data_IF_115913893077
#
_entry.id   IF_115913893077
#
_cell.length_a   1.000
_cell.length_b   1.000
_cell.length_c   1.000
_cell.angle_alpha   90.00
_cell.angle_beta   90.00
_cell.angle_gamma   90.00
#
_symmetry.space_group_name_H-M   'P 1'
#
loop_
_entity.id
_entity.type
_entity.pdbx_description
1 polymer ?
#
# COMPACT_ATOMS: atom_id res chain seq x y z
N UNK A 1 124.94 18.30 -12.10
CA UNK A 1 126.02 19.40 -11.59
C UNK A 1 126.46 19.59 -10.81
N UNK A 2 126.06 18.79 -9.27
CA UNK A 2 127.24 18.40 -8.36
C UNK A 2 128.65 17.41 -8.71
N UNK A 3 128.44 16.95 -9.53
CA UNK A 3 129.58 15.77 -9.96
C UNK A 3 130.88 16.50 -10.34
N UNK A 4 130.89 17.87 -10.88
CA UNK A 4 131.72 18.43 -11.38
C UNK A 4 132.64 19.09 -10.57
N UNK A 5 132.25 19.79 -9.19
CA UNK A 5 132.98 20.32 -7.89
C UNK A 5 134.18 19.29 -7.75
N UNK A 6 135.46 20.27 -8.02
CA UNK A 6 137.08 19.94 -7.84
C UNK A 6 137.40 20.64 -6.78
N UNK A 7 138.20 20.25 -5.35
CA UNK A 7 139.00 20.51 -4.72
C UNK A 7 139.80 21.32 -4.76
N UNK A 8 140.06 22.53 -4.32
CA UNK A 8 140.22 23.84 -4.37
C UNK A 8 140.42 24.71 -6.16
N UNK A 9 139.36 24.64 -6.54
CA UNK A 9 138.66 25.17 -7.86
C UNK A 9 137.71 25.95 -7.56
N UNK A 10 137.48 26.96 -7.94
CA UNK A 10 136.24 28.18 -7.52
C UNK A 10 135.02 27.61 -8.38
N UNK A 11 134.08 27.29 -7.66
CA UNK A 11 132.82 26.65 -8.24
C UNK A 11 131.95 27.02 -9.12
N UNK A 12 131.86 26.57 -10.16
CA UNK A 12 131.26 27.53 -11.32
C UNK A 12 130.04 28.44 -10.96
N UNK A 13 128.83 27.92 -9.76
CA UNK A 13 127.84 29.00 -9.23
C UNK A 13 128.17 29.87 -8.44
N UNK A 14 129.22 29.60 -7.77
CA UNK A 14 129.26 30.24 -6.43
C UNK A 14 130.57 31.48 -6.37
N UNK A 15 131.82 30.52 -7.04
CA UNK A 15 133.42 31.37 -6.99
C UNK A 15 133.72 31.07 -5.65
N UNK A 16 133.13 30.22 -4.40
CA UNK A 16 134.02 29.95 -3.44
C UNK A 16 134.83 28.70 -3.91
N UNK A 17 135.92 28.72 -3.43
CA UNK A 17 137.33 27.23 -3.47
C UNK A 17 136.64 26.53 -2.50
N UNK A 18 135.93 26.69 -1.18
CA UNK A 18 135.30 26.11 -0.12
C UNK A 18 133.98 26.33 -0.62
N UNK A 19 133.35 24.56 -0.62
CA UNK A 19 131.89 24.70 -1.24
C UNK A 19 131.73 23.98 -0.15
N UNK A 20 130.41 23.71 0.61
CA UNK A 20 130.17 22.54 1.25
C UNK A 20 129.95 21.21 0.88
N UNK A 21 129.93 21.19 -0.34
CA UNK A 21 129.52 20.02 -1.33
C UNK A 21 130.64 19.27 -2.20
N UNK A 22 131.59 20.23 -2.10
CA UNK A 22 132.93 19.50 -2.82
C UNK A 22 133.76 18.27 -2.43
N UNK A 23 133.84 18.02 -0.90
CA UNK A 23 133.75 16.84 -0.45
C UNK A 23 132.43 16.52 0.27
N UNK A 24 132.13 15.03 -0.18
CA UNK A 24 130.82 14.43 0.31
C UNK A 24 130.57 15.00 1.61
N UNK A 25 129.78 15.16 2.33
CA UNK A 25 129.01 15.36 3.42
C UNK A 25 128.52 14.31 4.05
N UNK A 26 128.60 13.11 4.62
CA UNK A 26 127.99 12.05 4.70
C UNK A 26 126.98 12.33 6.10
N UNK A 27 127.63 13.29 6.85
CA UNK A 27 126.85 13.96 8.28
C UNK A 27 125.68 14.61 7.96
N UNK A 28 125.60 15.65 6.65
CA UNK A 28 125.04 15.76 6.46
C UNK A 28 123.71 15.45 5.57
N UNK A 29 123.85 14.61 5.05
CA UNK A 29 123.15 13.27 4.12
C UNK A 29 122.38 12.77 5.20
N UNK A 30 123.23 11.74 6.02
CA UNK A 30 122.80 11.73 7.34
C UNK A 30 121.56 12.01 8.19
N UNK A 31 121.59 13.43 8.85
CA UNK A 31 120.68 14.18 9.39
C UNK A 31 119.34 14.89 8.02
N UNK A 32 119.89 14.34 6.97
CA UNK A 32 118.39 15.02 5.87
C UNK A 32 117.56 13.41 5.83
N UNK A 33 118.32 12.40 6.01
CA UNK A 33 117.72 11.23 5.91
C UNK A 33 117.46 10.40 6.90
N UNK A 34 117.50 11.17 7.96
CA UNK A 34 116.78 10.98 9.44
C UNK A 34 115.94 11.94 9.44
N UNK A 35 116.06 12.45 9.17
CA UNK A 35 114.62 13.43 9.36
C UNK A 35 113.62 13.32 7.91
N UNK A 36 114.12 12.98 7.13
CA UNK A 36 112.37 12.35 5.71
C UNK A 36 112.24 11.00 6.52
N UNK A 37 113.00 9.88 7.32
CA UNK A 37 112.60 8.69 7.94
C UNK A 37 111.83 9.44 9.26
N UNK A 38 111.63 10.10 9.79
CA UNK A 38 111.08 10.89 10.85
C UNK A 38 109.37 11.19 10.63
N UNK A 39 109.72 12.53 9.19
CA UNK A 39 108.68 12.31 8.83
C UNK A 39 107.69 11.95 7.82
N UNK A 40 108.02 11.06 7.21
CA UNK A 40 107.22 9.58 6.33
C UNK A 40 106.65 8.58 7.45
N UNK A 41 107.80 8.54 8.95
CA UNK A 41 106.82 7.82 9.64
C UNK A 41 105.50 8.52 10.40
N UNK A 42 105.73 10.10 10.94
CA UNK A 42 104.92 10.97 11.23
C UNK A 42 103.67 11.21 10.43
N UNK A 43 103.86 11.33 8.93
CA UNK A 43 103.06 11.02 8.12
C UNK A 43 102.00 9.99 7.85
N UNK A 44 102.61 9.02 8.08
CA UNK A 44 101.69 7.53 8.32
C UNK A 44 101.08 7.23 9.38
N UNK A 45 101.97 7.57 10.43
CA UNK A 45 100.81 7.88 11.58
C UNK A 45 99.78 8.36 11.36
N UNK A 46 99.91 9.95 10.97
CA UNK A 46 98.93 10.97 10.88
C UNK A 46 97.75 10.34 10.21
N UNK A 47 98.35 9.88 9.00
CA UNK A 47 96.63 9.38 8.31
C UNK A 47 96.26 8.07 8.67
N UNK A 48 96.89 7.43 9.73
CA UNK A 48 96.00 6.08 10.38
C UNK A 48 95.17 6.98 10.52
N UNK A 49 95.54 7.82 11.98
CA UNK A 49 94.88 8.73 12.86
C UNK A 49 93.36 9.46 12.27
N UNK A 50 93.59 9.50 11.19
CA UNK A 50 92.90 10.67 10.02
C UNK A 50 91.54 9.61 9.75
N UNK A 51 92.19 8.39 9.06
CA UNK A 51 91.32 6.97 8.66
C UNK A 51 90.83 6.49 10.19
N UNK A 52 91.28 6.76 10.91
CA UNK A 52 90.38 6.34 12.87
C UNK A 52 89.17 7.19 12.64
N UNK A 53 89.84 8.16 12.99
CA UNK A 53 88.91 9.66 13.32
C UNK A 53 87.87 9.73 12.18
N UNK A 54 88.10 9.41 11.07
CA UNK A 54 86.78 9.49 9.99
C UNK A 54 86.24 8.36 9.63
N UNK A 55 86.22 7.09 10.21
CA UNK A 55 85.72 6.29 10.30
C UNK A 55 84.92 5.94 11.70
N UNK A 56 85.21 6.39 13.23
CA UNK A 56 85.10 6.38 14.29
C UNK A 56 83.72 7.53 14.01
N UNK A 57 83.93 9.00 12.83
CA UNK A 57 82.75 9.51 13.05
C UNK A 57 81.44 9.36 12.42
N UNK A 58 81.66 8.64 11.21
CA UNK A 58 81.10 7.34 10.56
C UNK A 58 80.03 6.62 11.38
N UNK A 59 80.99 6.01 12.19
CA UNK A 59 80.18 5.07 12.83
C UNK A 59 79.05 5.63 14.16
N UNK A 60 79.22 7.02 14.61
CA UNK A 60 78.92 7.75 15.64
C UNK A 60 77.73 8.31 14.89
N UNK A 61 77.55 8.72 13.58
CA UNK A 61 76.56 9.01 12.64
C UNK A 61 75.83 8.17 12.60
N UNK A 62 75.92 6.98 12.30
CA UNK A 62 75.41 5.59 12.36
C UNK A 62 74.74 5.27 13.75
N UNK A 63 75.39 4.72 14.12
CA UNK A 63 74.54 4.96 16.17
C UNK A 63 73.73 6.04 16.13
N UNK A 64 73.83 7.24 15.66
CA UNK A 64 73.12 8.56 16.02
C UNK A 64 71.35 8.10 15.25
N UNK A 65 71.54 8.23 14.27
CA UNK A 65 70.34 7.25 13.11
C UNK A 65 69.57 6.25 13.78
N UNK A 66 70.55 5.23 14.13
CA UNK A 66 70.05 4.07 14.59
C UNK A 66 69.45 4.21 16.20
N UNK A 67 69.87 5.03 16.56
CA UNK A 67 68.81 5.32 17.96
C UNK A 67 67.89 6.39 17.97
N UNK A 68 67.65 7.36 16.76
CA UNK A 68 66.58 7.96 16.87
C UNK A 68 65.37 6.88 15.63
N UNK A 69 65.99 6.31 14.75
CA UNK A 69 64.90 5.28 14.30
C UNK A 69 64.17 4.56 15.14
N UNK A 70 64.95 3.90 16.53
CA UNK A 70 64.52 3.10 17.32
C UNK A 70 63.48 3.89 18.30
N UNK A 71 64.00 5.15 18.46
CA UNK A 71 63.11 5.49 19.54
C UNK A 71 61.84 6.27 18.96
N UNK A 72 61.91 6.65 17.57
CA UNK A 72 60.55 6.91 16.68
C UNK A 72 59.72 5.12 16.93
N UNK A 73 60.98 4.77 16.43
CA UNK A 73 59.49 3.15 16.52
C UNK A 73 58.71 2.50 17.81
N UNK A 74 59.51 2.80 19.16
CA UNK A 74 59.30 2.56 19.98
C UNK A 74 58.29 3.31 20.45
N UNK A 75 58.10 4.48 20.11
CA UNK A 75 56.97 5.56 20.70
C UNK A 75 55.84 5.22 20.21
N UNK A 76 55.73 4.68 18.70
CA UNK A 76 54.98 4.46 17.66
C UNK A 76 54.17 3.21 18.02
N UNK A 77 55.00 1.74 18.70
CA UNK A 77 54.62 0.85 19.03
C UNK A 77 53.72 1.02 20.53
N UNK A 78 54.41 1.75 21.26
CA UNK A 78 53.91 2.33 22.75
C UNK A 78 52.04 2.83 22.60
N UNK A 79 52.23 3.90 21.47
CA UNK A 79 50.81 4.45 21.33
C UNK A 79 50.07 3.61 21.15
N UNK A 80 50.58 2.54 20.00
CA UNK A 80 49.55 1.40 19.43
C UNK A 80 49.15 0.08 20.79
N UNK A 81 49.84 0.39 21.45
CA UNK A 81 49.28 -0.49 22.76
C UNK A 81 48.81 -0.03 23.55
N UNK A 82 48.40 1.56 24.07
CA UNK A 82 47.97 2.04 24.46
C UNK A 82 46.53 2.22 24.17
N UNK A 83 46.37 2.36 22.64
CA UNK A 83 45.35 2.28 21.59
C UNK A 83 44.73 1.30 21.51
N UNK A 84 45.06 -0.26 21.39
CA UNK A 84 44.99 -1.30 21.53
C UNK A 84 44.03 -2.12 23.30
N UNK A 85 44.82 -1.18 24.10
CA UNK A 85 44.60 -1.70 25.56
C UNK A 85 43.08 -0.29 25.88
N UNK A 86 42.94 0.59 25.17
CA UNK A 86 41.82 1.06 25.55
C UNK A 86 40.36 0.88 24.69
N UNK A 87 40.95 -0.19 23.63
CA UNK A 87 39.70 -1.10 22.77
C UNK A 87 39.37 -2.04 23.61
N UNK A 88 40.75 -2.58 24.15
CA UNK A 88 40.49 -4.56 25.02
C UNK A 88 39.25 -3.64 26.24
N UNK A 89 39.68 -2.78 27.19
CA UNK A 89 38.94 -2.40 28.19
C UNK A 89 37.39 -2.33 28.09
N UNK A 90 37.14 -1.63 27.09
CA UNK A 90 35.90 -0.73 26.45
C UNK A 90 34.78 -2.55 26.12
N UNK A 91 35.33 -3.76 26.05
CA UNK A 91 34.96 -4.84 26.01
C UNK A 91 33.91 -5.37 27.32
N UNK A 92 32.93 -6.08 26.94
CA UNK A 92 32.31 -6.22 28.78
C UNK A 92 33.31 -8.10 29.22
N UNK A 93 34.00 -8.20 28.01
CA UNK A 93 34.93 -9.50 28.41
C UNK A 93 36.05 -9.13 28.96
N UNK A 94 36.30 -8.19 29.37
CA UNK A 94 37.78 -7.58 29.20
C UNK A 94 37.99 -8.02 30.75
N UNK A 95 37.38 -7.26 31.85
CA UNK A 95 36.99 -8.18 33.24
C UNK A 95 37.60 -9.17 33.68
N UNK A 96 36.30 -10.09 32.84
CA UNK A 96 36.14 -11.84 32.99
C UNK A 96 37.50 -12.29 32.37
N UNK A 97 38.23 -11.48 31.31
CA UNK A 97 39.17 -12.49 30.52
C UNK A 97 40.42 -12.56 32.06
N UNK A 98 40.65 -11.15 32.63
CA UNK A 98 41.55 -11.23 33.60
C UNK A 98 41.68 -12.23 34.76
N UNK A 99 40.65 -12.91 35.13
CA UNK A 99 40.19 -14.09 36.14
C UNK A 99 41.24 -15.07 35.07
N UNK A 100 41.19 -15.40 33.64
CA UNK A 100 41.55 -16.15 33.21
C UNK A 100 43.30 -16.35 33.42
N UNK A 101 44.11 -17.71 32.95
CA UNK A 101 45.80 -16.92 32.89
C UNK A 101 45.78 -16.91 31.10
N UNK A 102 46.68 -16.14 31.09
CA UNK A 102 47.57 -16.11 29.91
C UNK A 102 47.12 -16.95 28.48
N UNK A 103 47.75 -18.45 29.24
CA UNK A 103 47.84 -19.53 28.59
C UNK A 103 46.65 -20.32 28.11
N UNK A 104 45.58 -20.25 28.78
CA UNK A 104 44.22 -20.26 28.47
C UNK A 104 43.29 -19.01 27.78
N UNK A 105 43.93 -17.97 28.00
CA UNK A 105 42.80 -16.81 27.64
C UNK A 105 42.75 -16.79 26.22
N UNK A 106 43.43 -16.98 25.31
CA UNK A 106 42.90 -17.29 23.54
C UNK A 106 41.99 -18.26 23.16
N UNK A 107 41.76 -19.60 23.67
CA UNK A 107 40.99 -20.95 23.85
C UNK A 107 39.61 -20.35 24.68
N UNK A 108 39.81 -19.78 25.75
CA UNK A 108 38.25 -18.82 26.58
C UNK A 108 37.68 -17.91 25.60
N UNK A 109 38.29 -17.36 24.73
CA UNK A 109 37.90 -16.14 24.31
C UNK A 109 37.10 -16.87 22.99
N UNK A 110 37.75 -17.94 22.19
CA UNK A 110 37.13 -18.13 21.33
C UNK A 110 35.66 -18.73 21.51
N UNK A 111 35.54 -19.40 23.05
CA UNK A 111 34.47 -20.36 23.90
C UNK A 111 33.44 -19.62 23.43
N UNK A 112 33.66 -18.22 24.32
CA UNK A 112 33.09 -16.99 24.40
C UNK A 112 32.12 -16.49 23.33
N UNK A 113 33.11 -16.16 21.99
CA UNK A 113 32.53 -16.34 20.63
C UNK A 113 32.04 -16.98 20.15
N UNK A 114 31.64 -18.08 20.41
CA UNK A 114 30.91 -19.51 19.88
C UNK A 114 29.67 -19.03 20.99
N UNK A 115 29.34 -18.86 21.92
CA UNK A 115 28.81 -18.85 22.77
C UNK A 115 27.53 -17.79 22.40
N UNK A 116 27.96 -16.31 22.14
CA UNK A 116 27.57 -15.44 21.87
C UNK A 116 27.07 -15.29 19.81
N UNK A 117 27.92 -16.25 19.47
CA UNK A 117 27.30 -16.30 18.02
C UNK A 117 26.34 -17.04 17.79
N UNK A 118 26.10 -18.20 19.10
CA UNK A 118 24.92 -18.78 18.97
C UNK A 118 23.77 -18.36 19.88
N UNK A 119 23.83 -17.45 21.07
CA UNK A 119 22.90 -16.87 21.38
C UNK A 119 22.74 -15.53 20.53
N UNK A 120 23.24 -15.34 19.44
CA UNK A 120 22.86 -14.28 18.59
C UNK A 120 21.92 -15.22 17.12
N UNK A 121 22.14 -16.38 17.23
CA UNK A 121 21.41 -17.06 15.92
C UNK A 121 19.99 -17.33 16.77
N UNK A 122 20.14 -17.51 18.23
CA UNK A 122 18.76 -18.14 18.09
C UNK A 122 17.71 -16.94 18.73
N UNK A 123 18.75 -15.68 18.76
CA UNK A 123 17.15 -14.08 19.12
C UNK A 123 17.18 -13.88 18.11
N UNK A 124 17.73 -14.37 16.58
CA UNK A 124 17.31 -13.91 15.23
C UNK A 124 16.24 -14.85 14.86
N UNK A 125 16.65 -15.85 15.23
CA UNK A 125 15.15 -17.23 14.50
C UNK A 125 13.98 -17.00 15.40
N UNK A 126 14.16 -16.48 16.70
CA UNK A 126 12.79 -15.95 17.31
C UNK A 126 12.06 -14.35 16.96
N UNK A 127 13.15 -13.41 16.62
CA UNK A 127 12.78 -12.55 16.09
C UNK A 127 12.14 -12.75 14.76
N UNK A 128 12.66 -13.95 14.28
CA UNK A 128 11.78 -13.94 12.74
C UNK A 128 10.46 -15.09 12.98
N UNK A 129 10.29 -15.82 13.84
CA UNK A 129 8.99 -16.54 14.03
C UNK A 129 8.19 -15.40 14.65
N UNK A 130 9.02 -14.35 15.42
CA UNK A 130 7.72 -13.09 15.80
C UNK A 130 7.16 -12.57 15.18
N UNK A 131 8.15 -11.92 14.05
CA UNK A 131 7.56 -11.37 12.41
C UNK A 131 6.56 -11.99 11.91
N UNK A 132 6.99 -13.40 11.64
CA UNK A 132 5.98 -14.09 11.19
C UNK A 132 4.53 -14.51 11.53
N UNK A 133 4.78 -14.61 12.95
CA UNK A 133 3.18 -14.40 13.38
C UNK A 133 2.34 -13.03 13.92
N UNK A 134 3.16 -12.32 13.83
CA UNK A 134 2.64 -10.60 13.58
C UNK A 134 2.02 -10.51 12.25
N UNK A 135 2.86 -10.83 11.39
CA UNK A 135 2.12 -10.51 9.62
C UNK A 135 0.52 -11.44 9.55
N UNK A 136 1.40 -12.64 10.23
CA UNK A 136 -0.12 -13.46 10.04
C UNK A 136 -1.47 -13.44 11.20
N UNK A 137 -1.25 -12.39 11.88
CA UNK A 137 -2.28 -11.84 12.92
C UNK A 137 -2.79 -10.62 11.94
N UNK A 138 -1.99 -9.78 11.38
CA UNK A 138 -2.50 -8.70 10.42
C UNK A 138 -2.91 -8.58 9.50
N UNK A 139 -2.99 -10.51 8.79
CA UNK A 139 -3.49 -10.65 7.74
C UNK A 139 -5.20 -11.16 8.50
N UNK A 140 -5.33 -11.99 9.34
CA UNK A 140 -6.05 -11.91 9.88
C UNK A 140 -7.03 -11.02 10.36
N UNK A 141 -6.66 -9.71 11.15
CA UNK A 141 -7.06 -8.48 11.36
C UNK A 141 -8.13 -7.91 10.32
N UNK A 142 -7.31 -8.11 8.70
CA UNK A 142 -7.88 -7.37 7.99
C UNK A 142 -9.24 -8.03 7.34
N UNK A 143 -8.91 -10.02 7.24
CA UNK A 143 -10.09 -10.37 7.29
C UNK A 143 -11.07 -10.69 8.08
N UNK A 144 -10.72 -9.93 9.30
CA UNK A 144 -12.44 -10.04 10.37
C UNK A 144 -12.74 -8.65 9.88
N UNK A 145 -11.85 -7.21 9.58
CA UNK A 145 -12.39 -5.80 9.45
C UNK A 145 -13.46 -5.96 8.14
N UNK A 146 -12.77 -6.75 6.77
CA UNK A 146 -13.75 -6.94 5.83
C UNK A 146 -15.21 -8.28 6.19
N UNK A 147 -15.04 -8.81 6.89
CA UNK A 147 -15.95 -9.71 7.38
C UNK A 147 -16.85 -8.57 8.08
N UNK A 148 -16.83 -7.83 9.13
CA UNK A 148 -17.45 -6.82 9.72
C UNK A 148 -18.66 -5.92 9.06
N UNK A 149 -17.57 -5.51 7.64
CA UNK A 149 -18.06 -4.21 6.54
C UNK A 149 -19.55 -5.57 6.06
N UNK A 150 -19.10 -6.52 5.69
CA UNK A 150 -19.94 -7.30 5.18
C UNK A 150 -20.82 -7.55 6.02
N UNK A 151 -21.09 -7.73 6.81
CA UNK A 151 -22.12 -7.88 8.42
C UNK A 151 -22.82 -6.73 8.22
N UNK A 152 -22.51 -5.62 8.20
CA UNK A 152 -23.04 -4.11 8.18
C UNK A 152 -24.01 -3.97 7.26
N UNK A 153 -23.62 -4.49 6.11
CA UNK A 153 -23.84 -3.93 4.84
C UNK A 153 -25.30 -5.66 4.39
N UNK A 154 -24.97 -6.49 5.08
CA UNK A 154 -26.67 -7.47 5.11
C UNK A 154 -27.07 -7.14 6.31
N UNK A 155 -27.08 -6.24 7.48
CA UNK A 155 -27.87 -6.02 8.30
C UNK A 155 -28.83 -5.10 7.66
N UNK A 156 -28.54 -4.11 6.96
CA UNK A 156 -29.40 -3.11 6.17
C UNK A 156 -29.95 -3.42 5.06
N UNK A 157 -29.16 -4.41 4.29
CA UNK A 157 -30.38 -4.92 3.39
C UNK A 157 -31.49 -5.89 3.53
N UNK A 158 -31.10 -6.40 4.93
CA UNK A 158 -32.58 -7.39 5.88
C UNK A 158 -33.56 -6.22 6.09
N UNK A 159 -33.11 -5.16 6.88
CA UNK A 159 -33.80 -3.88 7.22
C UNK A 159 -34.88 -3.81 6.02
N UNK A 160 -34.01 -3.07 5.20
CA UNK A 160 -34.90 -3.02 3.61
C UNK A 160 -35.67 -3.86 2.90
N UNK A 161 -35.24 -4.89 3.32
CA UNK A 161 -36.10 -6.09 2.57
C UNK A 161 -37.17 -6.28 3.81
N UNK A 162 -36.92 -6.24 4.68
CA UNK A 162 -38.27 -6.36 6.18
C UNK A 162 -38.94 -4.91 5.51
N UNK A 163 -38.92 -4.03 5.56
CA UNK A 163 -39.59 -3.08 4.99
C UNK A 163 -40.44 -3.28 3.87
N UNK A 164 -39.75 -3.52 2.61
CA UNK A 164 -40.45 -4.18 1.27
C UNK A 164 -41.39 -4.94 1.79
N UNK A 165 -41.21 -6.24 2.70
CA UNK A 165 -42.16 -6.97 2.97
C UNK A 165 -43.00 -6.27 3.44
N UNK A 166 -43.03 -5.71 4.53
CA UNK A 166 -44.55 -5.02 5.54
C UNK A 166 -45.11 -3.82 4.39
N UNK A 167 -44.70 -3.36 3.23
CA UNK A 167 -45.28 -2.63 2.16
C UNK A 167 -46.04 -3.34 1.55
N UNK A 168 -45.82 -4.44 1.45
CA UNK A 168 -45.95 -5.98 0.00
C UNK A 168 -47.42 -5.92 0.80
N UNK A 169 -47.71 -6.44 2.38
CA UNK A 169 -47.96 -6.95 3.01
C UNK A 169 -49.88 -6.18 2.92
N UNK A 170 -49.27 -4.57 3.70
CA UNK A 170 -49.89 -3.54 3.41
C UNK A 170 -50.31 -3.80 2.28
N UNK A 171 -50.19 -3.27 1.04
CA UNK A 171 -50.79 -3.50 -0.35
C UNK A 171 -51.89 -4.61 -0.56
N UNK A 172 -51.55 -5.71 -0.03
CA UNK A 172 -51.93 -7.35 -0.16
C UNK A 172 -53.63 -6.72 0.79
N UNK A 173 -53.63 -6.35 1.85
CA UNK A 173 -54.45 -6.60 2.49
C UNK A 173 -55.37 -5.05 2.01
N UNK A 174 -54.93 -4.16 1.67
CA UNK A 174 -55.83 -3.12 0.68
C UNK A 174 -56.26 -3.81 -0.45
N UNK A 175 -55.50 -4.31 -1.12
CA UNK A 175 -56.42 -4.49 -2.42
C UNK A 175 -57.32 -6.07 -1.56
N UNK A 176 -57.25 -7.09 -0.73
CA UNK A 176 -58.12 -7.44 -0.52
C UNK A 176 -59.61 -6.87 -0.09
N UNK A 177 -59.23 -5.99 0.94
CA UNK A 177 -60.45 -5.01 1.47
C UNK A 177 -60.83 -4.12 0.24
N UNK A 178 -60.77 -3.86 -0.96
CA UNK A 178 -61.06 -3.28 -1.99
C UNK A 178 -61.59 -4.11 -2.78
N UNK A 179 -61.27 -5.89 -3.26
CA UNK A 179 -62.58 -6.97 -3.58
C UNK A 179 -63.18 -7.12 -2.99
N UNK A 180 -63.29 -7.27 -1.49
CA UNK A 180 -64.47 -7.69 -0.58
C UNK A 180 -65.47 -6.43 -1.39
N UNK A 181 -65.40 -5.20 -1.25
CA UNK A 181 -66.12 -3.99 -1.13
C UNK A 181 -66.37 -4.12 -2.75
N UNK A 182 -65.97 -4.15 -3.52
CA UNK A 182 -66.43 -4.49 -4.96
C UNK A 182 -67.39 -5.51 -5.08
N UNK A 183 -67.27 -7.11 -4.32
CA UNK A 183 -67.66 -8.13 -4.51
C UNK A 183 -69.35 -7.35 -3.67
N UNK A 184 -69.10 -6.86 -2.70
CA UNK A 184 -70.62 -6.84 -1.90
C UNK A 184 -70.98 -5.83 -2.62
N UNK A 185 -70.79 -4.32 -3.60
CA UNK A 185 -71.03 -3.93 -3.88
C UNK A 185 -72.15 -4.44 -5.16
N UNK A 186 -71.34 -5.11 -5.91
CA UNK A 186 -71.93 -6.05 -6.86
C UNK A 186 -72.79 -6.79 -6.62
N UNK A 187 -72.65 -7.55 -5.53
CA UNK A 187 -74.04 -8.47 -5.06
C UNK A 187 -75.21 -7.23 -4.68
N UNK A 188 -75.06 -6.35 -3.79
CA UNK A 188 -75.95 -5.27 -3.65
C UNK A 188 -77.45 -4.94 -4.97
N UNK A 189 -76.06 -4.20 -6.28
CA UNK A 189 -76.57 -4.20 -7.20
C UNK A 189 -77.48 -5.07 -8.10
N UNK A 190 -76.91 -6.24 -7.86
CA UNK A 190 -77.24 -7.52 -8.85
C UNK A 190 -78.30 -7.71 -7.76
N UNK A 191 -78.34 -7.52 -6.56
CA UNK A 191 -79.76 -7.82 -5.72
C UNK A 191 -81.20 -6.86 -5.83
N UNK A 192 -80.57 -5.91 -5.85
CA UNK A 192 -81.64 -4.14 -6.11
C UNK A 192 -82.14 -4.33 -7.97
N UNK A 193 -81.09 -5.32 -8.88
CA UNK A 193 -81.89 -5.32 -10.55
C UNK A 193 -82.65 -6.49 -10.45
N UNK A 194 -82.44 -7.56 -9.67
CA UNK A 194 -83.44 -8.76 -9.55
C UNK A 194 -84.51 -8.48 -10.01
N UNK A 195 -85.41 -7.60 -9.24
CA UNK A 195 -86.92 -7.86 -9.23
C UNK A 195 -87.06 -7.01 -11.00
N UNK A 196 -86.47 -6.65 -11.65
CA UNK A 196 -86.76 -5.59 -12.82
C UNK A 196 -86.51 -6.91 -14.04
N UNK A 197 -85.92 -8.01 -13.88
CA UNK A 197 -85.78 -8.81 -14.88
C UNK A 197 -86.67 -10.16 -14.42
N UNK A 198 -87.46 -10.42 -15.57
CA UNK A 198 -88.36 -11.94 -15.72
C UNK A 198 -87.65 -13.49 -15.69
N UNK A 199 -86.19 -13.02 -16.44
CA UNK A 199 -85.39 -14.33 -16.69
C UNK A 199 -84.56 -14.31 -15.33
N UNK A 200 -84.21 -15.67 -14.79
CA UNK A 200 -83.32 -15.84 -13.52
C UNK A 200 -82.05 -15.97 -13.99
N UNK A 201 -81.87 -16.00 -15.22
CA UNK A 201 -80.19 -16.59 -15.57
C UNK A 201 -79.44 -15.13 -15.96
N UNK A 202 -80.38 -13.90 -15.96
CA UNK A 202 -79.49 -12.60 -16.22
C UNK A 202 -78.13 -12.27 -16.22
N UNK A 203 -78.00 -12.72 -14.89
CA UNK A 203 -76.88 -11.72 -14.60
C UNK A 203 -75.67 -12.75 -15.28
N UNK A 204 -76.17 -13.61 -15.38
CA UNK A 204 -75.09 -14.77 -15.98
C UNK A 204 -74.56 -14.16 -17.27
N UNK A 205 -75.68 -14.42 -17.99
CA UNK A 205 -75.85 -13.78 -19.38
C UNK A 205 -75.10 -12.57 -19.60
N UNK A 206 -75.44 -11.61 -18.92
CA UNK A 206 -74.58 -10.20 -18.63
C UNK A 206 -72.97 -10.45 -18.15
N UNK A 207 -72.65 -11.23 -17.23
CA UNK A 207 -71.34 -12.02 -17.16
C UNK A 207 -70.50 -12.32 -18.46
N UNK A 208 -71.09 -13.18 -19.33
CA UNK A 208 -70.63 -13.24 -20.64
C UNK A 208 -70.39 -13.09 -21.62
N UNK A 209 -71.23 -11.60 -21.98
CA UNK A 209 -71.20 -10.64 -22.58
C UNK A 209 -72.13 -9.02 -22.63
N UNK A 210 -71.47 -8.48 -21.49
CA UNK A 210 -71.72 -7.15 -21.01
C UNK A 210 -72.22 -6.24 -22.14
N UNK A 211 -71.81 -6.13 -22.90
CA UNK A 211 -71.62 -5.35 -24.20
C UNK A 211 -73.03 -5.38 -24.92
N UNK A 212 -73.07 -6.72 -25.53
CA UNK A 212 -74.20 -7.35 -25.97
C UNK A 212 -75.43 -7.76 -25.26
N UNK A 213 -75.53 -7.73 -24.10
CA UNK A 213 -76.97 -8.00 -22.83
C UNK A 213 -76.84 -6.81 -23.10
N UNK A 214 -76.03 -5.61 -22.96
CA UNK A 214 -76.65 -3.68 -22.93
C UNK A 214 -77.73 -3.40 -23.84
N UNK A 215 -76.83 -4.22 -25.17
CA UNK A 215 -77.12 -3.87 -26.55
C UNK A 215 -78.88 -3.71 -26.69
N UNK A 216 -79.02 -5.26 -26.31
CA UNK A 216 -80.28 -6.26 -26.31
C UNK A 216 -81.30 -5.79 -25.61
N UNK A 217 -81.09 -5.28 -24.17
CA UNK A 217 -81.66 -4.20 -23.54
C UNK A 217 -82.22 -2.93 -23.73
N UNK A 218 -81.35 -2.35 -24.60
CA UNK A 218 -81.31 -1.16 -25.15
C UNK A 218 -82.21 -0.94 -26.43
N UNK A 219 -82.22 -1.81 -27.18
CA UNK A 219 -82.99 -2.43 -28.18
C UNK A 219 -84.74 -2.99 -27.84
N UNK A 220 -84.54 -3.57 -26.68
CA UNK A 220 -86.16 -3.79 -26.01
C UNK A 220 -86.71 -3.39 -25.57
N UNK A 221 -86.09 -2.10 -24.70
CA UNK A 221 -86.72 -0.73 -23.71
C UNK A 221 -87.23 0.28 -25.08
N UNK A 222 -86.57 0.56 -26.15
CA UNK A 222 -86.50 1.42 -27.27
C UNK A 222 -88.20 0.34 -28.31
N UNK A 223 -87.77 -0.46 -28.15
CA UNK A 223 -89.62 -1.57 -28.73
C UNK A 223 -90.47 -1.02 -27.79
N UNK A 224 -90.25 -1.48 -26.18
CA UNK A 224 -91.47 -1.64 -25.55
C UNK A 224 -91.84 0.04 -25.51
N UNK A 225 -91.50 0.92 -25.97
CA UNK A 225 -91.86 2.38 -25.47
C UNK A 225 -92.30 2.56 -26.95
N UNK A 226 -92.07 2.07 -28.19
CA UNK A 226 -92.42 1.99 -29.54
C UNK A 226 -94.00 1.72 -29.05
N UNK A 227 -94.13 0.38 -29.18
CA UNK A 227 -95.55 -0.20 -28.55
C UNK A 227 -96.68 0.19 -27.06
N UNK A 228 -95.90 1.20 -26.56
CA UNK A 228 -96.66 1.50 -25.64
C UNK A 228 -97.40 3.12 -25.90
N UNK A 229 -96.53 3.97 -27.09
CA UNK A 229 -97.13 4.87 -27.29
C UNK A 229 -97.69 4.43 -28.55
N UNK A 230 -98.14 3.09 -29.47
CA UNK A 230 -98.81 2.80 -30.42
C UNK A 230 -100.17 2.55 -29.43
N UNK A 231 -99.96 1.53 -28.11
CA UNK A 231 -101.10 1.26 -27.27
C UNK A 231 -102.12 2.42 -27.05
N UNK A 232 -101.17 3.46 -26.41
CA UNK A 232 -102.19 5.09 -26.40
C UNK A 232 -102.78 5.46 -27.14
N UNK A 233 -101.88 5.45 -28.63
CA UNK A 233 -102.40 6.16 -29.96
C UNK A 233 -103.64 5.18 -30.15
N UNK A 234 -103.60 4.03 -30.29
CA UNK A 234 -104.51 3.20 -30.91
C UNK A 234 -106.08 3.35 -29.71
N UNK A 235 -105.91 3.25 -28.59
CA UNK A 235 -106.83 3.37 -27.31
C UNK A 235 -107.27 5.00 -27.26
N UNK A 236 -106.82 5.85 -28.17
CA UNK A 236 -107.29 6.90 -28.56
C UNK A 236 -108.15 7.02 -29.60
N UNK A 237 -108.02 6.09 -30.91
CA UNK A 237 -108.20 6.21 -31.51
C UNK A 237 -109.90 5.06 -31.30
N UNK A 238 -109.98 4.21 -30.59
CA UNK A 238 -110.88 3.67 -30.55
C UNK A 238 -112.00 4.56 -29.64
N UNK A 239 -111.38 5.38 -28.65
CA UNK A 239 -112.36 6.24 -27.73
C UNK A 239 -113.20 7.44 -28.89
N UNK A 240 -111.94 7.53 -29.90
CA UNK A 240 -112.59 8.31 -31.06
C UNK A 240 -113.67 7.66 -31.96
N UNK A 241 -113.33 6.59 -32.09
CA UNK A 241 -114.49 5.66 -32.75
C UNK A 241 -115.78 5.25 -32.37
N UNK A 242 -115.72 5.03 -30.94
CA UNK A 242 -116.72 4.47 -30.01
C UNK A 242 -118.10 6.13 -29.68
N UNK A 243 -116.80 7.13 -29.55
CA UNK A 243 -117.76 8.32 -29.71
C UNK A 243 -118.50 8.74 -30.71
N UNK A 244 -118.11 8.43 -32.27
CA UNK A 244 -118.64 8.40 -33.23
C UNK A 244 -119.53 7.37 -33.79
N UNK A 245 -119.74 6.08 -33.25
CA UNK A 245 -120.52 5.43 -33.71
C UNK A 245 -122.33 5.52 -32.40
N UNK A 246 -121.57 5.90 -31.59
CA UNK A 246 -123.12 7.16 -30.55
C UNK A 246 -123.27 7.83 -31.25
N UNK A 247 -122.68 8.97 -32.05
CA UNK A 247 -123.64 10.21 -32.81
C UNK A 247 -124.17 9.45 -34.01
N UNK A 248 -123.01 8.17 -34.86
CA UNK A 248 -124.49 8.11 -35.89
C UNK A 248 -125.83 7.02 -35.24
N UNK A 249 -125.67 6.35 -33.83
CA UNK A 249 -126.80 5.98 -32.92
C UNK A 249 -127.97 7.22 -32.74
N UNK A 250 -127.32 8.60 -32.83
CA UNK A 250 -128.13 9.72 -32.19
C UNK A 250 -129.10 10.03 -33.54
N UNK A 251 -128.32 9.68 -34.74
CA UNK A 251 -128.43 10.39 -35.76
C UNK A 251 -129.05 9.51 -36.34
N UNK A 252 -129.36 8.33 -36.20
CA UNK A 252 -130.39 6.89 -36.45
C UNK A 252 -131.47 7.07 -35.67
N UNK A 253 -131.46 7.23 -34.81
CA UNK A 253 -132.92 7.84 -33.41
C UNK A 253 -133.58 9.01 -34.16
N UNK A 254 -132.92 9.70 -34.72
CA UNK A 254 -133.66 11.28 -35.34
C UNK A 254 -134.63 10.69 -36.81
N UNK A 255 -133.75 9.92 -37.90
CA UNK A 255 -134.80 9.76 -38.90
C UNK A 255 -135.93 8.83 -38.22
N UNK A 256 -136.23 8.06 -37.12
CA UNK A 256 -136.88 7.01 -36.77
C UNK A 256 -138.01 8.03 -36.18
N UNK A 257 -137.83 9.37 -35.70
CA UNK A 257 -138.97 9.89 -35.03
C UNK A 257 -139.86 10.92 -36.11
N UNK A 258 -140.09 10.43 -37.52
CA UNK A 258 -140.41 11.66 -37.84
C UNK A 258 -141.55 10.99 -38.87
N UNK A 259 -141.91 9.45 -38.89
CA UNK A 259 -142.78 8.52 -39.53
C UNK A 259 -144.16 8.14 -38.40
N UNK A 260 -144.43 8.19 -37.35
CA UNK A 260 -145.36 7.89 -36.42
C UNK A 260 -146.18 9.05 -36.00
N UNK A 261 -147.07 9.50 -36.54
CA UNK A 261 -148.18 10.35 -36.66
C UNK A 261 -148.96 9.89 -37.06
N UNK A 262 -150.29 9.50 -36.68
CA UNK A 262 -151.59 9.31 -36.99
C UNK A 262 -151.76 7.55 -36.95
N UNK A 263 -152.76 7.39 -35.34
CA UNK A 263 -153.90 6.64 -35.55
C UNK A 263 -154.63 6.83 -34.01
N UNK A 264 -155.60 7.25 -33.62
CA UNK A 264 -156.42 7.44 -32.56
C UNK A 264 -156.53 5.91 -31.46
N UNK A 265 -157.94 6.06 -30.28
CA UNK A 265 -158.38 7.39 -29.54
C UNK A 265 -157.87 7.66 -28.71
#
# INVERSE_FOLDING_TARGET
MRAQLIQDEPCPVCGSKEHPFVTDNPLAHAMLKTLEEAYNAALKYHNTLSGDITSLEQFCKKLRLDSETFGKSLQERTTQIAMLEEKWTGFSLATASAAVSDENRAQWLEQQVQQLQAAQREVAEQLNAYETKRQAAEVLKKQLDTKLQALSANKEQLKDRQREKTSKEEAQERIARQLEHITQTLQTMTEQLAPHFSNPDWVDNWKKDPQGFNDKIVAFARQWKQQAEAIIANNQQLREHQSALQEMSKQGRHCCCIKRKDQCP
#
